data_IF_358567689569
#
_entry.id   IF_358567689569
#
_cell.length_a   1.000
_cell.length_b   1.000
_cell.length_c   1.000
_cell.angle_alpha   90.00
_cell.angle_beta   90.00
_cell.angle_gamma   90.00
#
_symmetry.space_group_name_H-M   'P 1'
#
loop_
_entity.id
_entity.type
_entity.pdbx_description
1 polymer ?
#
# COMPACT_ATOMS: atom_id res chain seq x y z
N UNK A 1 3.01 -22.93 -4.81
CA UNK A 1 3.27 -21.97 -4.00
C UNK A 1 3.95 -22.12 -2.60
N UNK A 2 4.65 -20.67 -2.69
CA UNK A 2 5.32 -20.93 -1.31
C UNK A 2 4.45 -20.42 -0.42
N UNK A 3 4.25 -20.82 0.97
CA UNK A 3 3.48 -20.31 1.78
C UNK A 3 3.61 -18.86 2.40
N UNK A 4 2.83 -18.16 1.76
CA UNK A 4 2.81 -16.72 2.38
C UNK A 4 4.01 -16.58 3.53
N UNK A 5 3.35 -17.29 4.53
CA UNK A 5 3.97 -17.05 5.84
C UNK A 5 5.55 -17.34 5.97
N UNK A 6 5.97 -18.42 4.52
CA UNK A 6 7.54 -18.30 4.57
C UNK A 6 8.19 -16.86 3.67
N UNK A 7 7.27 -16.56 2.99
CA UNK A 7 8.02 -14.79 2.29
C UNK A 7 7.58 -14.00 3.97
N UNK A 8 6.91 -13.92 4.71
CA UNK A 8 6.89 -13.52 5.60
C UNK A 8 7.45 -13.29 6.75
N UNK A 9 8.03 -14.72 6.79
CA UNK A 9 8.69 -14.56 8.21
C UNK A 9 10.42 -14.21 7.45
N UNK A 10 10.62 -14.21 6.56
CA UNK A 10 11.95 -13.36 5.98
C UNK A 10 12.13 -12.30 6.48
N UNK A 11 10.85 -11.26 6.44
CA UNK A 11 11.04 -10.09 6.88
C UNK A 11 10.44 -9.62 8.49
N UNK A 12 10.00 -10.19 8.96
CA UNK A 12 9.54 -10.48 9.90
C UNK A 12 8.64 -11.19 10.88
N UNK A 13 8.74 -11.84 12.23
CA UNK A 13 7.66 -12.64 12.92
C UNK A 13 6.39 -12.24 13.47
N UNK A 14 6.08 -11.24 13.28
CA UNK A 14 4.54 -10.36 13.07
C UNK A 14 4.12 -10.56 12.11
N UNK A 15 2.50 -11.24 12.28
CA UNK A 15 1.54 -10.87 10.73
C UNK A 15 1.42 -9.92 10.51
N UNK A 16 1.25 -9.03 12.01
CA UNK A 16 0.79 -7.40 12.06
C UNK A 16 1.59 -6.38 11.57
N UNK A 17 3.08 -6.69 11.31
CA UNK A 17 3.89 -5.74 10.57
C UNK A 17 3.95 -5.93 9.45
N UNK A 18 3.00 -7.15 8.18
CA UNK A 18 2.15 -7.04 6.63
C UNK A 18 1.37 -6.77 7.10
N UNK A 19 0.23 -6.92 8.12
CA UNK A 19 -1.72 -6.92 7.86
C UNK A 19 -1.53 -5.91 8.73
N UNK A 20 -1.56 -4.64 8.10
CA UNK A 20 -1.96 -3.14 9.34
C UNK A 20 -3.82 -3.31 9.61
N UNK A 21 -3.65 -3.76 11.24
CA UNK A 21 -4.99 -3.40 11.79
C UNK A 21 -5.50 -2.46 11.59
N UNK A 22 -7.05 -2.09 11.63
CA UNK A 22 -7.92 -0.93 11.74
C UNK A 22 -7.23 0.31 12.57
N UNK A 23 -6.77 0.00 13.50
CA UNK A 23 -5.92 0.74 14.61
C UNK A 23 -4.86 1.23 14.51
N UNK A 24 -4.41 1.14 13.45
CA UNK A 24 -2.29 0.95 12.37
C UNK A 24 -2.59 2.59 12.35
N UNK A 25 -1.78 3.43 12.96
CA UNK A 25 -1.38 4.90 12.49
C UNK A 25 -0.87 4.72 10.74
N UNK A 26 -1.39 5.57 9.98
CA UNK A 26 -0.79 5.50 8.57
C UNK A 26 0.89 6.78 8.43
N UNK A 27 1.30 6.51 9.49
CA UNK A 27 2.70 7.05 9.65
C UNK A 27 3.44 6.34 9.27
N UNK A 28 3.97 6.43 7.91
CA UNK A 28 4.09 7.62 7.04
C UNK A 28 2.78 7.77 5.96
N UNK A 29 2.11 6.25 5.76
CA UNK A 29 1.39 6.34 4.56
C UNK A 29 -0.32 5.83 4.84
N UNK A 30 -0.69 5.77 4.21
CA UNK A 30 -2.16 5.38 4.36
C UNK A 30 -2.57 4.44 2.47
N UNK A 31 -3.19 3.70 2.71
CA UNK A 31 -3.28 1.99 1.48
C UNK A 31 -4.71 1.74 2.02
N UNK A 32 -5.32 1.52 0.37
CA UNK A 32 -6.44 0.66 0.46
C UNK A 32 -6.14 -0.49 0.07
N UNK A 33 -6.43 -1.84 1.02
CA UNK A 33 -6.95 -3.13 1.37
C UNK A 33 -7.80 -3.83 1.02
N UNK A 34 -7.78 -5.19 0.56
CA UNK A 34 -9.07 -5.82 0.54
C UNK A 34 -9.57 -6.32 1.85
N UNK A 35 -10.58 -6.12 1.72
CA UNK A 35 -11.01 -6.70 3.29
C UNK A 35 -12.15 -7.84 2.77
N UNK A 36 -12.55 -8.89 3.44
CA UNK A 36 -13.08 -10.27 3.45
C UNK A 36 -13.37 -10.64 4.66
N UNK A 37 -15.26 -10.83 4.65
CA UNK A 37 -15.54 -11.31 6.02
C UNK A 37 -15.40 -10.53 6.73
N UNK A 38 -15.30 -9.19 6.75
CA UNK A 38 -14.36 -8.53 7.96
C UNK A 38 -12.95 -8.44 7.98
N UNK A 39 -12.14 -9.42 7.78
CA UNK A 39 -11.01 -9.41 7.67
C UNK A 39 -10.09 -8.68 6.53
N UNK A 40 -8.82 -8.16 7.15
CA UNK A 40 -8.11 -7.99 6.02
C UNK A 40 -7.35 -8.98 4.90
N UNK A 41 -7.08 -9.10 3.75
CA UNK A 41 -6.62 -10.22 3.41
C UNK A 41 -5.17 -10.08 2.78
N UNK A 42 -4.64 -8.93 2.91
CA UNK A 42 -3.37 -8.47 2.45
C UNK A 42 -3.08 -8.46 0.94
N UNK A 43 -4.91 -7.80 0.59
CA UNK A 43 -4.59 -7.43 -0.95
C UNK A 43 -4.42 -6.24 -1.10
N UNK A 44 -3.45 -5.77 -1.24
CA UNK A 44 -3.18 -4.29 -1.91
C UNK A 44 -4.03 -4.12 -3.09
N UNK A 45 -5.00 -2.67 -3.13
CA UNK A 45 -6.08 -2.03 -4.09
C UNK A 45 -4.17 -2.36 -5.43
N UNK A 46 -5.05 -2.55 -6.47
CA UNK A 46 -3.70 -1.95 -7.55
C UNK A 46 -4.57 -0.79 -8.26
N UNK A 47 -3.63 -0.09 -8.86
CA UNK A 47 -4.03 1.46 -9.75
C UNK A 47 -3.43 1.09 -10.66
N UNK A 48 -2.91 -0.32 -11.13
CA UNK A 48 -2.86 -0.78 -12.69
C UNK A 48 -1.22 -1.52 -12.20
N UNK A 49 -0.96 -2.47 -13.22
CA UNK A 49 0.84 -2.94 -13.89
C UNK A 49 1.48 -2.44 -14.61
N UNK A 50 2.58 -2.03 -14.48
CA UNK A 50 3.56 -1.74 -15.54
C UNK A 50 4.30 -2.36 -15.52
N UNK A 51 4.92 -2.87 -16.73
CA UNK A 51 6.40 -3.45 -16.73
C UNK A 51 6.43 -5.29 -15.98
N UNK A 52 4.82 -5.63 -16.04
CA UNK A 52 4.43 -6.49 -15.00
C UNK A 52 4.53 -6.57 -13.64
N UNK A 53 4.66 -5.12 -13.24
CA UNK A 53 5.18 -5.20 -11.61
C UNK A 53 3.44 -4.42 -11.14
N UNK A 54 2.95 -4.69 -10.46
CA UNK A 54 1.49 -4.48 -9.72
C UNK A 54 1.97 -2.93 -8.64
N UNK A 55 1.34 -2.20 -9.51
CA UNK A 55 1.32 -0.78 -8.89
C UNK A 55 0.49 -0.48 -7.32
N UNK A 56 0.94 -0.16 -6.24
CA UNK A 56 0.06 -0.14 -5.20
C UNK A 56 0.37 1.27 -5.26
N UNK A 57 -0.33 1.87 -4.46
CA UNK A 57 -0.75 3.57 -4.17
C UNK A 57 -0.86 3.70 -2.75
N UNK A 58 0.42 4.71 -2.33
CA UNK A 58 0.96 5.11 -0.78
C UNK A 58 0.34 6.69 -0.93
N UNK A 59 -0.67 6.62 0.21
CA UNK A 59 -1.29 8.03 0.35
C UNK A 59 -0.50 8.67 1.67
N UNK A 60 0.28 9.92 1.22
CA UNK A 60 0.72 10.76 2.87
C UNK A 60 -0.57 10.68 3.56
N UNK A 61 -2.01 11.05 3.14
CA UNK A 61 -3.08 11.77 4.35
C UNK A 61 -4.29 10.58 4.09
N UNK A 62 -4.49 10.53 5.57
CA UNK A 62 -5.56 9.68 4.78
C UNK A 62 -6.71 10.01 4.27
N UNK A 63 -7.28 11.65 4.49
CA UNK A 63 -8.23 11.65 3.42
C UNK A 63 -8.04 11.59 2.07
N UNK A 64 -7.38 11.61 1.63
CA UNK A 64 -6.55 11.36 0.34
C UNK A 64 -6.96 9.70 -0.12
N UNK A 65 -7.04 8.63 0.57
CA UNK A 65 -7.22 7.51 0.61
C UNK A 65 -8.60 7.05 1.00
N UNK A 66 -8.82 8.19 1.89
CA UNK A 66 -10.58 7.72 1.77
C UNK A 66 -11.45 8.31 1.15
N UNK A 67 -10.88 9.57 0.42
CA UNK A 67 -11.71 9.49 -0.55
C UNK A 67 -11.66 9.05 -2.07
N UNK A 68 -10.30 8.10 -2.25
CA UNK A 68 -9.87 7.22 -3.01
C UNK A 68 -10.55 6.12 -2.99
N UNK A 69 -11.23 5.42 -2.19
CA UNK A 69 -11.99 4.51 -1.55
C UNK A 69 -13.25 4.80 -1.72
N UNK A 70 -13.92 6.20 -1.44
CA UNK A 70 -15.48 6.46 -1.61
C UNK A 70 -15.72 6.13 -3.50
N UNK A 71 -14.49 7.11 -4.25
CA UNK A 71 -14.55 6.70 -5.88
C UNK A 71 -14.80 5.11 -6.15
N UNK A 72 -13.91 4.15 -5.45
CA UNK A 72 -13.62 2.88 -5.71
C UNK A 72 -15.08 2.14 -5.27
N UNK A 73 -15.86 2.58 -4.21
CA UNK A 73 -17.00 2.10 -3.77
C UNK A 73 -18.36 1.58 -4.62
N UNK A 74 -18.06 2.83 -5.61
CA UNK A 74 -18.67 2.77 -6.55
C UNK A 74 -18.78 2.01 -7.79
N UNK A 75 -17.83 1.29 -7.55
CA UNK A 75 -17.06 0.26 -8.81
C UNK A 75 -16.64 -0.96 -7.72
N UNK A 76 -16.52 -1.29 -6.79
CA UNK A 76 -16.19 -2.07 -5.54
C UNK A 76 -15.98 -2.35 -4.37
N UNK A 77 -17.03 -2.84 -3.58
CA UNK A 77 -17.29 -2.37 -2.16
C UNK A 77 -16.28 -3.23 -1.00
N UNK A 78 -15.19 -3.94 -1.48
CA UNK A 78 -14.34 -5.18 -0.39
C UNK A 78 -13.51 -3.57 -0.40
N UNK A 79 -12.83 -2.66 -0.29
CA UNK A 79 -12.09 -2.31 0.07
C UNK A 79 -11.75 -1.17 1.44
N UNK A 80 -10.77 -1.48 2.10
CA UNK A 80 -10.93 -0.37 2.89
C UNK A 80 -9.30 0.39 3.43
N UNK A 81 -9.49 1.24 3.89
CA UNK A 81 -8.57 2.89 4.22
C UNK A 81 -7.56 1.43 5.05
N UNK A 82 -6.35 1.36 5.12
CA UNK A 82 -5.27 1.31 6.70
C UNK A 82 -3.85 1.74 6.85
N UNK A 83 -3.92 2.37 7.67
CA UNK A 83 -2.32 2.81 8.13
C UNK A 83 -1.44 2.07 7.54
N UNK A 84 -0.13 2.57 6.98
CA UNK A 84 1.03 1.80 6.94
C UNK A 84 2.00 2.58 7.94
N UNK A 85 2.16 1.96 8.98
CA UNK A 85 3.66 2.01 9.61
C UNK A 85 5.08 2.44 9.08
N UNK A 86 6.05 2.69 9.44
CA UNK A 86 7.33 2.23 9.27
C UNK A 86 7.99 1.18 9.51
N UNK A 87 7.35 0.02 10.26
CA UNK A 87 7.72 -1.00 10.08
C UNK A 87 6.92 -1.57 8.86
N UNK A 88 5.62 -1.63 8.44
CA UNK A 88 4.90 -2.08 7.42
C UNK A 88 5.67 -1.63 5.97
N UNK A 89 6.07 -0.37 5.95
CA UNK A 89 7.20 0.12 4.77
C UNK A 89 8.28 -0.46 4.76
N UNK A 90 9.09 -1.13 5.67
CA UNK A 90 10.26 -1.38 5.76
C UNK A 90 10.12 -2.91 4.95
N UNK A 91 8.99 -3.35 5.38
CA UNK A 91 8.60 -4.87 4.88
C UNK A 91 8.71 -4.77 3.17
N UNK A 92 7.62 -3.80 2.85
CA UNK A 92 7.24 -3.19 0.98
C UNK A 92 8.33 -3.33 0.58
N UNK A 93 8.95 -2.58 1.08
CA UNK A 93 10.42 -1.85 0.50
C UNK A 93 11.47 -2.94 0.29
N UNK A 94 11.44 -3.81 1.18
CA UNK A 94 12.37 -5.03 1.03
C UNK A 94 12.01 -6.41 0.12
N UNK A 95 10.51 -6.38 0.17
CA UNK A 95 9.78 -6.61 -0.71
C UNK A 95 10.18 -6.20 -2.80
N UNK A 96 10.38 -5.06 -2.59
CA UNK A 96 10.20 -4.59 -3.75
C UNK A 96 11.97 -4.54 -3.95
N UNK A 97 12.97 -4.74 -2.93
CA UNK A 97 14.09 -5.15 -3.72
C UNK A 97 14.67 -6.21 -3.97
N UNK A 98 13.90 -7.49 -2.98
CA UNK A 98 13.93 -8.68 -3.12
C UNK A 98 13.22 -9.04 -4.83
N UNK A 99 13.22 -7.78 -5.48
CA UNK A 99 12.28 -8.35 -7.07
C UNK A 99 10.98 -8.81 -6.90
N UNK A 100 10.27 -9.37 -5.96
CA UNK A 100 9.28 -9.02 -6.00
C UNK A 100 8.26 -7.99 -6.75
N UNK A 101 7.15 -8.37 -8.19
CA UNK A 101 6.75 -7.61 -8.82
C UNK A 101 5.69 -6.83 -8.38
N UNK A 102 5.99 -5.65 -7.56
CA UNK A 102 5.63 -4.80 -7.27
C UNK A 102 6.14 -3.41 -7.21
N UNK A 103 5.57 -2.27 -7.35
CA UNK A 103 6.28 -1.10 -7.12
C UNK A 103 5.77 0.11 -6.22
N UNK A 104 5.67 0.68 -5.85
CA UNK A 104 5.11 1.86 -4.79
C UNK A 104 5.33 2.89 -5.53
N UNK A 105 3.73 3.74 -5.55
CA UNK A 105 3.51 5.00 -6.15
C UNK A 105 3.23 6.07 -5.13
N UNK A 106 3.95 7.16 -5.12
CA UNK A 106 3.61 7.78 -3.69
C UNK A 106 2.54 8.80 -4.18
N UNK A 107 1.49 9.30 -3.94
CA UNK A 107 0.50 10.34 -4.29
C UNK A 107 0.93 11.69 -4.20
N UNK A 108 1.10 12.67 -4.77
CA UNK A 108 1.66 13.95 -4.80
C UNK A 108 0.46 14.79 -4.33
N UNK A 109 -0.73 14.57 -4.86
CA UNK A 109 -2.17 15.41 -4.32
C UNK A 109 -3.48 14.29 -4.84
N UNK A 110 -4.47 14.83 -4.54
CA UNK A 110 -5.47 14.59 -4.59
C UNK A 110 -6.30 14.50 -6.33
N UNK A 111 -6.68 13.20 -6.77
CA UNK A 111 -7.05 13.09 -7.82
C UNK A 111 -7.52 14.91 -8.39
N UNK A 112 -6.94 14.87 -9.80
CA UNK A 112 -7.15 15.87 -11.06
C UNK A 112 -8.86 16.28 -10.95
N UNK A 113 -9.23 16.88 -11.76
CA UNK A 113 -10.81 17.09 -11.97
C UNK A 113 -11.50 16.39 -12.91
N UNK A 114 -10.06 15.82 -13.49
CA UNK A 114 -10.93 14.34 -14.65
C UNK A 114 -10.83 13.10 -13.85
N UNK A 115 -10.82 12.89 -12.02
CA UNK A 115 -10.40 11.54 -11.02
C UNK A 115 -9.37 10.86 -11.82
N UNK A 116 -8.33 11.73 -12.23
CA UNK A 116 -7.43 10.81 -12.18
C UNK A 116 -6.07 11.07 -11.31
N UNK A 117 -5.09 9.53 -10.71
CA UNK A 117 -4.65 9.89 -10.22
C UNK A 117 -2.94 10.45 -10.50
N UNK A 118 -3.19 11.94 -9.56
CA UNK A 118 -1.75 12.58 -9.58
C UNK A 118 -0.60 11.94 -8.57
N UNK A 119 0.28 11.43 -9.16
CA UNK A 119 1.39 10.10 -8.49
C UNK A 119 2.46 10.22 -8.89
N UNK A 120 3.56 10.48 -8.13
CA UNK A 120 5.21 10.33 -8.40
C UNK A 120 5.27 8.73 -8.39
N UNK A 121 6.06 8.12 -9.46
CA UNK A 121 6.53 6.90 -8.90
C UNK A 121 7.41 7.32 -8.62
N UNK A 122 7.79 6.35 -7.23
CA UNK A 122 9.55 6.72 -6.46
C UNK A 122 9.88 5.15 -6.21
N UNK A 123 10.95 5.06 -6.35
CA UNK A 123 11.83 3.73 -5.75
C UNK A 123 11.95 3.56 -4.82
N UNK A 124 12.20 2.45 -4.25
CA UNK A 124 12.35 2.20 -2.59
C UNK A 124 13.44 3.59 -2.22
N UNK A 125 14.47 3.19 -3.15
CA UNK A 125 15.23 4.09 -2.41
C UNK A 125 14.98 5.50 -2.42
N UNK A 126 14.20 6.18 -3.32
CA UNK A 126 14.14 7.62 -2.88
C UNK A 126 12.44 7.91 -1.59
N UNK A 127 11.60 6.65 -1.60
CA UNK A 127 11.19 6.69 -0.68
C UNK A 127 11.67 6.97 1.19
N UNK A 128 12.66 5.69 0.71
CA UNK A 128 13.87 6.00 2.19
C UNK A 128 14.19 6.76 2.11
N UNK A 129 15.11 7.70 1.89
CA UNK A 129 15.63 9.09 1.72
C UNK A 129 14.77 9.69 2.30
N UNK A 130 13.36 9.79 1.35
CA UNK A 130 12.61 11.30 1.96
C UNK A 130 12.38 10.47 3.54
N UNK A 131 11.95 9.82 3.74
CA UNK A 131 10.97 9.43 5.19
C UNK A 131 12.75 9.41 6.07
N UNK A 132 13.51 8.86 6.00
CA UNK A 132 14.70 8.88 7.11
C UNK A 132 15.94 9.71 7.39
N UNK A 133 15.81 11.55 6.63
CA UNK A 133 16.93 11.85 6.63
C UNK A 133 16.59 12.79 8.07
#
# INVERSE_FOLDING_TARGET
MGNWRDIITKYTIKAEAVLPGENVQGDPFWVLMEIRNGHNTGNYHSIGKKDNRTLIMLFPQKHMADWAAEILEQHSSNFMVRGVSSDHLDVLLRLCEDGYPLELVVSASELNEKGELCGAMMSPYQIRNVLFM
#
